data_IF_618626699916
#
_entry.id   IF_618626699916
#
_cell.length_a   1.000
_cell.length_b   1.000
_cell.length_c   1.000
_cell.angle_alpha   90.00
_cell.angle_beta   90.00
_cell.angle_gamma   90.00
#
_symmetry.space_group_name_H-M   'P 1'
#
loop_
_entity.id
_entity.type
_entity.pdbx_description
1 polymer ?
#
# COMPACT_ATOMS: atom_id res chain seq x y z
N UNK A 1 0.47 21.12 6.47
CA UNK A 1 -0.59 21.31 5.54
C UNK A 1 -0.79 20.38 4.94
N UNK A 2 -2.08 20.09 4.97
CA UNK A 2 -3.46 19.52 4.72
C UNK A 2 -3.23 19.09 3.10
N UNK A 3 -2.27 19.61 2.18
CA UNK A 3 -2.42 19.88 0.90
C UNK A 3 -1.38 19.02 0.44
N UNK A 4 -0.58 17.98 1.21
CA UNK A 4 0.17 17.23 0.60
C UNK A 4 -0.06 15.63 1.03
N UNK A 5 -0.95 15.07 1.76
CA UNK A 5 -1.08 13.90 2.27
C UNK A 5 -1.74 13.02 1.23
N UNK A 6 -1.06 11.61 0.89
CA UNK A 6 -1.25 10.81 0.26
C UNK A 6 -2.15 10.14 0.93
N UNK A 7 -3.30 9.94 0.85
CA UNK A 7 -4.60 9.18 1.27
C UNK A 7 -5.35 8.46 0.81
N UNK A 8 -5.00 8.46 -0.88
CA UNK A 8 -6.08 7.91 -1.61
C UNK A 8 -4.90 7.14 -2.22
N UNK A 9 -4.93 5.03 -2.84
CA UNK A 9 -4.42 4.90 -3.45
C UNK A 9 -5.58 4.66 -4.83
N UNK A 10 -5.15 4.95 -6.02
CA UNK A 10 -6.05 4.89 -7.25
C UNK A 10 -5.80 4.42 -8.01
N UNK A 11 -6.36 3.55 -8.58
CA UNK A 11 -6.34 2.24 -9.97
C UNK A 11 -6.34 2.92 -11.02
N UNK A 12 -5.82 2.82 -11.98
CA UNK A 12 -6.18 3.10 -13.40
C UNK A 12 -6.35 2.18 -14.05
N UNK A 13 -7.24 1.97 -14.92
CA UNK A 13 -6.93 1.21 -16.06
C UNK A 13 -6.97 1.92 -17.23
N UNK A 14 -6.11 1.58 -18.02
CA UNK A 14 -5.11 2.70 -19.01
C UNK A 14 -6.18 2.38 -20.25
N UNK A 15 -6.93 1.39 -20.59
CA UNK A 15 -7.28 0.65 -21.87
C UNK A 15 -9.16 1.53 -21.82
N UNK A 16 -9.66 1.21 -20.71
CA UNK A 16 -11.19 2.50 -20.92
C UNK A 16 -11.17 3.86 -19.86
N UNK A 17 -9.61 4.03 -19.56
CA UNK A 17 -9.74 5.09 -18.90
C UNK A 17 -10.37 5.37 -17.70
N UNK A 18 -10.75 3.80 -16.95
CA UNK A 18 -11.25 3.91 -15.72
C UNK A 18 -10.88 4.41 -14.36
N UNK A 19 -11.11 4.98 -13.36
CA UNK A 19 -10.35 4.94 -12.41
C UNK A 19 -11.08 5.08 -11.19
N UNK A 20 -10.74 4.00 -10.22
CA UNK A 20 -11.43 4.06 -9.09
C UNK A 20 -10.12 4.58 -7.64
N UNK A 21 -10.91 4.83 -6.49
CA UNK A 21 -9.83 4.60 -5.36
C UNK A 21 -10.74 3.24 -4.77
N UNK A 22 -9.24 2.46 -4.65
CA UNK A 22 -9.03 1.18 -3.88
C UNK A 22 -8.50 0.81 -2.74
N UNK A 23 -8.21 1.86 -2.09
CA UNK A 23 -7.67 2.36 -0.75
C UNK A 23 -7.74 3.96 -0.50
N UNK A 24 -8.41 3.99 0.94
CA UNK A 24 -8.37 5.14 1.58
C UNK A 24 -8.01 5.15 3.32
N UNK A 25 -6.89 6.16 3.77
CA UNK A 25 -6.62 6.07 4.71
C UNK A 25 -6.95 7.12 5.41
N UNK A 26 -7.84 6.99 6.23
CA UNK A 26 -8.62 7.61 7.04
C UNK A 26 -8.26 9.18 8.16
N UNK A 27 -7.11 8.70 8.99
CA UNK A 27 -5.59 9.09 9.93
C UNK A 27 -5.27 10.33 8.65
N UNK A 28 -5.64 11.54 9.35
CA UNK A 28 -5.14 12.61 8.51
C UNK A 28 -3.47 12.70 9.28
N UNK A 29 -2.72 11.94 9.29
CA UNK A 29 -1.39 11.92 9.99
C UNK A 29 -0.95 10.66 9.50
N UNK A 30 -1.49 9.97 9.00
CA UNK A 30 -0.77 9.00 8.13
C UNK A 30 -1.00 9.06 6.31
N UNK A 31 -0.02 8.51 5.93
CA UNK A 31 -0.22 8.53 4.21
C UNK A 31 0.11 7.12 3.91
N UNK A 32 -0.41 6.91 2.58
CA UNK A 32 -0.26 6.11 2.07
C UNK A 32 1.10 5.98 0.81
N UNK A 33 2.00 5.12 0.77
CA UNK A 33 3.20 4.56 -0.09
C UNK A 33 2.90 3.13 -1.00
N UNK A 34 2.64 3.09 -2.25
CA UNK A 34 2.63 1.55 -2.63
C UNK A 34 4.20 1.32 -3.25
N UNK A 35 4.42 0.54 -3.47
CA UNK A 35 5.53 -0.34 -3.99
C UNK A 35 5.58 -1.51 -4.69
N UNK A 36 6.40 -1.78 -5.26
CA UNK A 36 6.85 -3.31 -6.14
C UNK A 36 8.13 -3.86 -5.51
N UNK A 37 7.75 -5.06 -4.98
CA UNK A 37 8.74 -6.11 -4.21
C UNK A 37 10.17 -6.04 -5.06
N UNK A 38 10.97 -6.19 -4.45
CA UNK A 38 12.25 -6.63 -5.50
C UNK A 38 12.16 -7.36 -6.63
N UNK A 39 11.87 -8.58 -6.51
CA UNK A 39 11.49 -9.29 -7.49
C UNK A 39 10.14 -9.39 -8.78
N UNK A 40 9.62 -8.27 -8.92
CA UNK A 40 8.15 -7.97 -9.18
C UNK A 40 7.08 -8.64 -8.59
N UNK A 41 7.32 -9.55 -8.02
CA UNK A 41 6.18 -10.73 -7.63
C UNK A 41 4.57 -9.66 -7.52
N UNK A 42 4.85 -8.98 -6.04
CA UNK A 42 4.13 -8.31 -5.51
C UNK A 42 4.22 -6.38 -5.54
N UNK A 43 2.96 -6.19 -5.44
CA UNK A 43 2.79 -4.82 -4.94
C UNK A 43 2.58 -4.63 -3.39
N UNK A 44 3.38 -3.65 -2.62
CA UNK A 44 3.13 -3.56 -1.24
C UNK A 44 3.07 -1.98 -0.98
N UNK A 45 1.85 -1.90 -0.24
CA UNK A 45 0.63 -0.72 0.03
C UNK A 45 1.45 -0.36 1.78
N UNK A 46 2.07 0.23 1.87
CA UNK A 46 2.24 0.92 3.09
C UNK A 46 1.44 2.20 3.81
N UNK A 47 0.90 1.69 4.88
CA UNK A 47 0.41 2.83 6.00
C UNK A 47 1.68 3.34 6.66
N UNK A 48 1.66 4.30 6.65
CA UNK A 48 2.93 5.12 7.17
C UNK A 48 3.03 6.34 7.83
N UNK A 49 3.31 6.99 9.34
CA UNK A 49 3.74 7.95 9.73
C UNK A 49 5.04 8.89 9.24
N UNK A 50 5.62 9.69 9.42
CA UNK A 50 6.73 10.46 9.18
C UNK A 50 8.10 9.41 9.12
N UNK A 51 7.80 8.62 10.02
CA UNK A 51 9.19 8.02 10.33
C UNK A 51 9.20 6.60 9.76
N UNK A 52 8.03 5.64 9.51
CA UNK A 52 8.14 4.38 8.77
C UNK A 52 6.86 3.74 8.44
N UNK A 53 6.53 2.79 7.74
CA UNK A 53 5.76 1.75 7.80
C UNK A 53 5.05 1.34 9.07
N UNK A 54 3.77 1.62 9.46
CA UNK A 54 2.89 1.07 10.51
C UNK A 54 1.77 -0.21 10.50
N UNK A 55 1.75 -0.12 9.23
CA UNK A 55 1.03 -1.23 8.70
C UNK A 55 1.13 -1.64 7.20
N UNK A 56 1.04 -2.83 6.92
CA UNK A 56 1.52 -2.92 5.37
C UNK A 56 0.48 -3.96 4.97
N UNK A 57 0.17 -3.83 3.08
CA UNK A 57 -0.56 -5.29 2.97
C UNK A 57 -0.13 -5.44 1.66
N UNK A 58 -0.69 -5.95 1.01
CA UNK A 58 0.13 -6.88 -0.54
C UNK A 58 -1.16 -7.55 -1.35
N UNK A 59 -0.78 -7.31 -2.85
CA UNK A 59 -1.21 -8.28 -3.58
C UNK A 59 -0.42 -8.69 -4.81
N UNK A 60 -0.66 -9.61 -5.87
CA UNK A 60 0.27 -9.99 -6.59
C UNK A 60 0.35 -8.82 -7.39
N UNK A 61 1.58 -9.18 -7.92
CA UNK A 61 1.43 -7.22 -8.97
C UNK A 61 0.36 -7.94 -10.42
N UNK A 62 0.48 -9.19 -10.90
CA UNK A 62 -0.17 -9.90 -12.34
C UNK A 62 -1.30 -9.58 -11.78
N UNK A 63 -2.32 -9.75 -10.75
CA UNK A 63 -3.24 -9.58 -10.49
C UNK A 63 -4.12 -8.67 -9.93
N UNK A 64 -3.99 -7.23 -10.16
CA UNK A 64 -4.10 -5.85 -9.58
C UNK A 64 -5.10 -5.74 -9.82
N UNK A 65 -6.04 -6.28 -9.86
CA UNK A 65 -7.47 -6.47 -10.16
C UNK A 65 -8.07 -7.13 -8.16
N UNK A 66 -7.62 -7.86 -7.68
CA UNK A 66 -7.61 -8.67 -6.49
C UNK A 66 -7.85 -7.73 -5.39
N UNK A 67 -8.28 -8.04 -4.06
CA UNK A 67 -8.56 -7.06 -3.08
C UNK A 67 -6.55 -7.18 -2.55
N UNK A 68 -6.55 -6.07 -1.73
CA UNK A 68 -5.22 -5.98 -0.66
C UNK A 68 -5.56 -6.77 0.58
N UNK A 69 -4.37 -7.61 1.09
CA UNK A 69 -4.12 -8.72 2.06
C UNK A 69 -3.37 -7.45 3.05
N UNK A 70 -3.44 -7.67 4.11
CA UNK A 70 -3.22 -7.13 5.22
C UNK A 70 -1.93 -8.10 5.92
N UNK A 71 -0.96 -7.77 5.85
CA UNK A 71 0.49 -8.30 6.01
C UNK A 71 1.10 -8.04 7.62
N UNK A 72 1.02 -6.37 7.83
CA UNK A 72 1.46 -6.60 9.08
C UNK A 72 0.40 -5.72 9.61
N UNK A 73 -0.33 -5.41 10.82
CA UNK A 73 -1.77 -4.96 10.79
C UNK A 73 -0.90 -3.49 12.13
N UNK A 74 -1.53 -2.25 11.79
CA UNK A 74 -1.04 -1.55 12.57
C UNK A 74 -0.84 -1.36 13.95
N UNK A 75 0.68 -1.10 14.04
CA UNK A 75 1.12 -0.83 15.40
C UNK A 75 2.26 0.61 15.11
N UNK A 76 1.59 1.67 16.05
CA UNK A 76 2.31 2.76 15.82
C UNK A 76 3.89 3.10 17.00
N UNK A 77 4.02 1.42 17.54
CA UNK A 77 5.61 1.14 18.20
C UNK A 77 6.81 1.24 17.35
N UNK A 78 6.29 0.28 16.34
CA UNK A 78 7.67 -0.20 15.44
C UNK A 78 6.75 0.79 13.89
N UNK A 79 8.22 0.38 13.13
CA UNK A 79 8.47 0.72 11.79
C UNK A 79 8.64 -0.46 10.87
N UNK A 80 8.25 -0.82 9.92
CA UNK A 80 8.18 -2.34 9.55
C UNK A 80 8.53 -1.96 8.17
N UNK A 81 9.77 -2.90 7.16
CA UNK A 81 9.78 -2.90 5.92
C UNK A 81 9.46 -4.23 5.55
N UNK A 82 8.78 -4.39 5.22
CA UNK A 82 8.06 -6.06 4.38
C UNK A 82 8.34 -6.13 3.19
N UNK A 83 8.90 -7.34 3.25
CA UNK A 83 9.30 -7.99 2.03
C UNK A 83 8.91 -9.14 1.60
N UNK A 84 9.23 -10.19 0.62
CA UNK A 84 8.98 -11.54 0.56
C UNK A 84 10.18 -12.45 0.47
N UNK A 85 9.82 -13.84 0.74
CA UNK A 85 10.40 -14.82 0.34
C UNK A 85 9.48 -16.13 -0.56
N UNK A 86 9.02 -16.10 -1.70
CA UNK A 86 8.32 -16.93 -2.39
C UNK A 86 6.95 -16.02 -2.28
N UNK A 87 5.80 -16.76 -1.45
CA UNK A 87 4.32 -16.41 -1.20
C UNK A 87 4.50 -15.88 0.26
N UNK A 88 5.22 -15.73 1.00
CA UNK A 88 5.80 -15.39 2.43
C UNK A 88 6.40 -14.12 2.33
N UNK A 89 5.76 -13.43 3.78
CA UNK A 89 6.25 -12.08 4.34
C UNK A 89 6.62 -12.26 5.63
#
# INVERSE_FOLDING_TARGET
DRRRQRHELIRLDVNDSHSEVVFEEADERLNLRIWRSDSGAWLLLDVMDNAGAVEVWCLPADQPGVGWRRIVARDLGHHVFAEHWGDRF
#
